data_IF_834209308495
#
_entry.id   IF_834209308495
#
_cell.length_a   1.000
_cell.length_b   1.000
_cell.length_c   1.000
_cell.angle_alpha   90.00
_cell.angle_beta   90.00
_cell.angle_gamma   90.00
#
_symmetry.space_group_name_H-M   'P 1'
#
loop_
_entity.id
_entity.type
_entity.pdbx_description
1 polymer ?
#
# COMPACT_ATOMS: atom_id res chain seq x y z
N UNK A 1 30.31 31.23 14.43
CA UNK A 1 31.51 30.06 13.69
C UNK A 1 30.27 29.17 13.66
N UNK A 2 30.51 28.47 12.21
CA UNK A 2 29.93 27.66 11.35
C UNK A 2 29.25 26.36 12.38
N UNK A 3 27.90 25.44 12.23
CA UNK A 3 27.64 25.35 10.47
C UNK A 3 26.08 24.42 10.65
N UNK A 4 25.29 24.44 9.34
CA UNK A 4 25.38 24.90 8.34
C UNK A 4 23.62 24.89 7.45
N UNK A 5 23.38 24.77 6.27
CA UNK A 5 22.58 24.12 5.92
C UNK A 5 22.19 22.98 5.60
N UNK A 6 20.94 21.96 5.72
CA UNK A 6 20.77 21.07 5.23
C UNK A 6 19.25 20.71 4.83
N UNK A 7 18.86 21.13 3.88
CA UNK A 7 17.48 20.89 3.01
C UNK A 7 16.39 19.49 2.84
N UNK A 8 15.46 19.23 4.24
CA UNK A 8 15.07 18.45 4.31
C UNK A 8 13.55 19.09 3.28
N UNK A 9 13.92 18.20 2.20
CA UNK A 9 12.53 18.45 1.05
C UNK A 9 11.10 17.97 2.05
N UNK A 10 9.60 18.41 2.03
CA UNK A 10 8.50 18.12 2.32
C UNK A 10 8.46 16.72 1.82
N UNK A 11 8.79 15.68 2.85
CA UNK A 11 8.07 14.28 2.72
C UNK A 11 6.45 14.36 3.64
N UNK A 12 5.82 14.18 2.70
CA UNK A 12 4.59 14.59 2.38
C UNK A 12 4.20 13.13 3.39
N UNK A 13 4.31 13.13 4.25
CA UNK A 13 3.28 12.42 5.60
C UNK A 13 1.44 12.36 5.64
N UNK A 14 1.28 11.69 4.42
CA UNK A 14 -0.18 10.88 4.27
C UNK A 14 -0.50 10.10 5.65
N UNK A 15 -1.31 11.27 6.32
CA UNK A 15 -2.14 10.45 7.80
C UNK A 15 -3.60 9.71 7.25
N UNK A 16 -3.85 8.28 7.63
CA UNK A 16 -4.88 8.10 7.41
C UNK A 16 -5.28 8.03 9.17
N UNK A 17 -5.90 9.34 8.89
CA UNK A 17 -6.94 9.79 10.33
C UNK A 17 -8.27 8.86 10.66
N UNK A 18 -8.13 7.74 11.31
CA UNK A 18 -9.05 7.17 11.80
C UNK A 18 -9.77 8.11 12.89
N UNK A 19 -10.59 8.87 12.34
CA UNK A 19 -11.95 9.40 12.84
C UNK A 19 -12.70 8.68 14.21
N UNK A 20 -12.02 8.79 15.36
CA UNK A 20 -12.81 8.33 16.29
C UNK A 20 -14.18 8.87 16.75
N UNK A 21 -15.31 7.97 16.76
CA UNK A 21 -16.71 8.66 16.82
C UNK A 21 -17.86 8.16 15.55
N UNK A 22 -18.79 7.49 16.07
CA UNK A 22 -19.84 6.93 15.19
C UNK A 22 -19.93 5.64 14.34
N UNK A 23 -20.75 4.78 14.46
CA UNK A 23 -20.52 3.76 14.00
C UNK A 23 -21.06 4.03 12.03
N UNK A 24 -20.61 3.52 11.21
CA UNK A 24 -21.29 2.83 10.25
C UNK A 24 -19.96 2.15 8.83
N UNK A 25 -20.17 1.41 8.05
CA UNK A 25 -19.39 0.92 7.60
C UNK A 25 -18.88 1.71 5.97
N UNK A 26 -18.30 2.64 6.66
CA UNK A 26 -17.90 3.22 4.89
C UNK A 26 -16.61 2.84 4.58
N UNK A 27 -16.32 3.11 3.25
CA UNK A 27 -15.52 3.26 2.43
C UNK A 27 -14.88 4.04 1.81
N UNK A 28 -13.86 4.26 1.50
CA UNK A 28 -12.75 5.59 1.47
C UNK A 28 -11.28 5.05 0.37
N UNK A 29 -11.59 6.11 -0.56
CA UNK A 29 -10.32 5.81 -1.62
C UNK A 29 -9.59 7.32 -1.85
N UNK A 30 -8.21 7.37 -1.36
CA UNK A 30 -7.38 8.57 -1.39
C UNK A 30 -6.70 8.63 -2.35
N UNK A 31 -6.39 9.30 -3.40
CA UNK A 31 -5.45 9.39 -4.42
C UNK A 31 -4.91 11.19 -4.49
N UNK A 32 -3.78 10.77 -4.56
CA UNK A 32 -2.98 12.09 -4.98
C UNK A 32 -2.90 12.66 -6.59
N UNK A 33 -3.54 13.71 -6.64
CA UNK A 33 -3.71 14.43 -7.53
C UNK A 33 -2.43 15.44 -8.13
N UNK A 34 -2.07 14.76 -9.42
CA UNK A 34 -0.56 15.78 -9.98
C UNK A 34 -1.01 16.24 -11.21
N UNK A 35 0.20 16.96 -11.75
CA UNK A 35 0.44 17.63 -13.13
C UNK A 35 1.82 17.44 -13.16
N UNK A 36 2.31 17.19 -14.53
CA UNK A 36 3.31 17.15 -15.24
C UNK A 36 3.81 18.20 -14.98
N UNK A 37 4.99 18.38 -14.38
CA UNK A 37 5.96 20.05 -14.69
C UNK A 37 7.09 19.36 -14.88
N UNK A 38 7.68 19.28 -16.06
CA UNK A 38 8.80 18.80 -17.03
C UNK A 38 9.61 17.34 -16.72
N UNK A 39 10.06 17.45 -15.69
CA UNK A 39 11.17 15.87 -15.38
C UNK A 39 9.99 15.30 -14.12
N UNK A 40 9.41 15.90 -13.79
CA UNK A 40 9.00 15.67 -12.51
C UNK A 40 7.23 16.10 -12.55
N UNK A 41 6.12 15.12 -11.13
CA UNK A 41 5.16 15.38 -10.82
C UNK A 41 5.02 16.36 -9.80
N UNK A 42 4.27 17.21 -10.17
CA UNK A 42 3.63 18.43 -9.04
C UNK A 42 2.04 17.88 -8.57
N UNK A 43 2.39 17.78 -7.23
CA UNK A 43 0.73 17.40 -6.46
C UNK A 43 -0.05 18.92 -6.37
N UNK A 44 -1.25 18.69 -6.76
CA UNK A 44 -2.24 19.50 -7.40
C UNK A 44 -2.78 19.82 -5.86
N UNK A 45 -3.35 18.36 -5.36
CA UNK A 45 -4.09 17.97 -4.22
C UNK A 45 -4.23 16.41 -3.78
N UNK A 46 -5.09 16.42 -3.21
CA UNK A 46 -5.61 15.13 -3.07
C UNK A 46 -7.50 14.89 -2.95
N UNK A 47 -7.65 13.77 -3.83
CA UNK A 47 -9.44 13.47 -3.93
C UNK A 47 -9.09 12.48 -2.75
N UNK A 48 -10.34 12.76 -1.93
CA UNK A 48 -10.26 11.67 -0.72
C UNK A 48 -12.55 11.27 -1.43
N UNK A 49 -12.49 9.75 -2.17
CA UNK A 49 -13.70 9.16 -2.58
C UNK A 49 -13.90 8.24 -1.52
N UNK A 50 -15.73 8.83 -0.87
CA UNK A 50 -16.16 8.35 0.12
C UNK A 50 -17.41 7.84 -0.06
N UNK A 51 -17.52 6.17 0.29
CA UNK A 51 -18.88 5.62 -0.05
C UNK A 51 -19.29 5.11 1.48
N UNK A 52 -20.77 5.42 1.33
CA UNK A 52 -21.76 4.94 2.21
C UNK A 52 -21.90 3.70 2.68
N UNK A 53 -21.13 2.73 1.64
CA UNK A 53 -20.71 1.24 1.70
C UNK A 53 -19.35 0.80 1.43
N UNK A 54 -18.52 -0.02 2.45
CA UNK A 54 -17.12 -0.56 2.00
C UNK A 54 -17.47 -1.41 0.86
N UNK A 55 -16.86 -0.96 -0.61
CA UNK A 55 -16.50 -2.16 -0.98
C UNK A 55 -15.24 -2.85 -0.68
N UNK A 56 -15.54 -4.16 -1.51
CA UNK A 56 -14.48 -5.54 -1.34
C UNK A 56 -13.10 -5.04 -2.17
N UNK A 57 -13.50 -4.06 -3.17
CA UNK A 57 -12.67 -3.41 -4.06
C UNK A 57 -12.57 -2.05 -4.88
N UNK A 58 -11.81 -0.91 -4.95
CA UNK A 58 -12.03 0.33 -5.57
C UNK A 58 -11.14 0.48 -7.22
N UNK A 59 -11.09 -0.71 -7.12
CA UNK A 59 -10.50 -0.43 -8.59
C UNK A 59 -11.19 0.15 -9.97
N UNK A 60 -12.10 -0.18 -9.94
CA UNK A 60 -12.97 0.46 -10.84
C UNK A 60 -13.11 2.02 -10.44
N UNK A 61 -13.39 2.19 -9.29
CA UNK A 61 -13.96 3.54 -8.69
C UNK A 61 -12.11 4.47 -9.15
N UNK A 62 -10.78 3.48 -9.00
CA UNK A 62 -9.95 4.67 -9.20
C UNK A 62 -9.88 4.57 -11.08
N UNK A 63 -10.60 3.64 -11.66
CA UNK A 63 -10.23 3.71 -13.06
C UNK A 63 -10.86 4.76 -13.70
N UNK A 64 -11.73 5.27 -13.08
CA UNK A 64 -12.88 5.79 -13.59
C UNK A 64 -12.55 7.52 -13.57
N UNK A 65 -11.75 7.50 -11.70
CA UNK A 65 -11.59 8.51 -11.78
C UNK A 65 -10.24 9.07 -11.97
N UNK A 66 -9.60 8.04 -12.19
CA UNK A 66 -8.14 8.15 -13.55
C UNK A 66 -8.44 8.80 -14.58
N UNK A 67 -9.34 8.45 -15.38
CA UNK A 67 -9.55 9.03 -16.46
C UNK A 67 -10.43 9.85 -16.56
N UNK A 68 -11.34 10.05 -15.93
CA UNK A 68 -11.69 11.50 -15.14
C UNK A 68 -10.40 12.40 -15.80
N UNK A 69 -9.34 12.76 -14.56
CA UNK A 69 -8.40 13.13 -14.17
C UNK A 69 -7.50 13.65 -15.83
N UNK A 70 -6.89 12.18 -16.18
CA UNK A 70 -6.69 12.29 -17.39
C UNK A 70 -6.91 12.98 -18.66
N UNK A 71 -8.40 13.22 -18.77
CA UNK A 71 -8.95 14.24 -19.86
C UNK A 71 -8.62 15.70 -19.51
N UNK A 72 -7.84 15.99 -18.05
CA UNK A 72 -7.76 17.28 -17.81
C UNK A 72 -5.97 17.51 -17.56
N UNK A 73 -5.36 16.44 -18.29
CA UNK A 73 -4.02 16.47 -18.17
C UNK A 73 -3.45 16.36 -16.32
N UNK A 74 -4.35 15.88 -16.21
CA UNK A 74 -4.16 15.46 -14.68
C UNK A 74 -3.18 14.08 -14.14
N UNK A 75 -2.57 13.46 -13.56
CA UNK A 75 -2.25 12.35 -13.49
C UNK A 75 -2.68 11.94 -11.73
N UNK A 76 -3.39 11.18 -11.34
CA UNK A 76 -3.79 9.72 -10.46
C UNK A 76 -3.42 8.81 -10.12
N UNK A 77 -2.12 8.76 -9.49
CA UNK A 77 -1.98 7.19 -9.35
C UNK A 77 -1.97 6.44 -7.60
N UNK A 78 -2.24 5.06 -7.95
CA UNK A 78 -2.35 4.14 -7.03
C UNK A 78 -1.21 4.55 -5.42
N UNK A 79 -2.18 5.31 -4.26
CA UNK A 79 -1.33 4.79 -3.29
C UNK A 79 -1.44 3.94 -2.76
N UNK A 80 0.42 3.10 -2.84
CA UNK A 80 0.35 1.87 -2.60
C UNK A 80 1.88 1.31 -2.15
N UNK A 81 2.27 0.32 -1.57
CA UNK A 81 3.53 -0.05 -1.64
C UNK A 81 4.02 -1.18 -2.67
N UNK A 82 5.02 -1.24 -3.60
CA UNK A 82 5.62 -2.55 -4.16
C UNK A 82 5.95 -3.57 -3.13
N UNK A 83 5.58 -4.47 -2.94
CA UNK A 83 5.39 -5.69 -2.39
C UNK A 83 6.65 -6.58 -2.57
N UNK A 84 7.57 -7.04 -2.37
CA UNK A 84 8.37 -8.21 -3.14
C UNK A 84 8.33 -9.48 -1.94
N UNK A 85 7.33 -10.32 -2.75
CA UNK A 85 7.53 -11.68 -2.38
C UNK A 85 8.31 -12.68 -2.72
N UNK A 86 9.05 -13.47 -1.72
CA UNK A 86 9.66 -14.60 -1.81
C UNK A 86 9.05 -15.39 -1.26
N UNK A 87 8.65 -16.97 -2.13
CA UNK A 87 8.29 -18.09 -2.00
C UNK A 87 8.71 -18.88 -2.72
N UNK A 88 9.49 -19.86 -2.21
CA UNK A 88 10.24 -21.59 -2.66
C UNK A 88 11.85 -20.88 -3.23
N UNK A 89 11.99 -19.71 -2.99
CA UNK A 89 13.72 -18.93 -3.69
C UNK A 89 12.81 -18.44 -5.20
N UNK A 90 11.63 -18.45 -5.57
CA UNK A 90 11.42 -17.33 -6.32
C UNK A 90 10.80 -16.10 -5.82
N UNK A 91 10.54 -15.49 -6.57
CA UNK A 91 10.31 -14.14 -6.56
C UNK A 91 9.58 -13.16 -7.30
N UNK A 92 8.85 -12.37 -6.14
CA UNK A 92 7.56 -11.84 -7.78
C UNK A 92 7.63 -10.42 -6.77
N UNK A 93 6.58 -9.27 -7.67
CA UNK A 93 7.01 -7.95 -7.70
C UNK A 93 5.01 -7.32 -7.84
N UNK A 94 4.55 -6.83 -7.22
CA UNK A 94 3.42 -6.49 -7.43
C UNK A 94 3.13 -4.79 -6.34
N UNK A 95 2.12 -4.07 -6.83
CA UNK A 95 1.86 -2.78 -5.57
C UNK A 95 0.39 -3.46 -5.33
N UNK A 96 0.69 -3.15 -4.02
CA UNK A 96 -0.52 -2.99 -3.22
C UNK A 96 -1.20 -2.07 -2.64
N UNK A 97 -2.45 -1.75 -2.62
CA UNK A 97 -2.85 -0.86 -2.10
C UNK A 97 -2.95 -0.22 -0.85
N UNK A 98 -2.92 1.41 0.07
CA UNK A 98 -2.37 1.29 0.91
C UNK A 98 -3.72 1.07 1.93
N UNK A 99 -5.01 0.94 1.18
CA UNK A 99 -6.40 0.70 1.69
C UNK A 99 -6.16 -0.72 1.93
N UNK A 100 -5.37 -1.73 1.19
CA UNK A 100 -5.87 -3.33 1.22
C UNK A 100 -5.53 -4.09 2.64
N UNK A 101 -6.67 -4.87 2.69
CA UNK A 101 -6.66 -5.51 3.58
C UNK A 101 -5.25 -6.88 3.61
N UNK A 102 -5.45 -8.08 4.64
CA UNK A 102 -4.41 -9.01 4.57
C UNK A 102 -5.01 -9.41 3.19
N UNK A 103 -6.51 -10.07 3.38
CA UNK A 103 -7.03 -10.90 2.33
C UNK A 103 -6.78 -10.15 0.73
N UNK A 104 -6.56 -9.40 0.69
CA UNK A 104 -5.95 -8.45 -0.63
C UNK A 104 -4.28 -8.88 -1.03
N UNK A 105 -3.52 -9.00 0.13
CA UNK A 105 -2.19 -9.75 0.03
C UNK A 105 -2.39 -10.92 -0.43
N UNK A 106 -2.71 -11.82 0.09
CA UNK A 106 -2.92 -12.98 0.20
C UNK A 106 -3.77 -13.50 -1.23
N UNK A 107 -4.77 -12.88 -1.92
CA UNK A 107 -4.99 -13.13 -3.23
C UNK A 107 -4.07 -12.51 -4.11
N UNK A 108 -3.44 -11.55 -4.19
CA UNK A 108 -2.61 -11.23 -5.05
C UNK A 108 -1.01 -12.14 -5.04
N UNK A 109 -0.94 -12.98 -3.91
CA UNK A 109 -0.03 -13.97 -3.84
C UNK A 109 -0.44 -15.08 -4.32
N UNK A 110 -1.56 -15.78 -4.34
CA UNK A 110 -2.22 -17.07 -4.74
C UNK A 110 -2.50 -16.73 -6.44
N UNK A 111 -2.88 -15.98 -6.40
CA UNK A 111 -2.90 -15.65 -8.34
C UNK A 111 -1.98 -15.82 -9.09
N UNK A 112 -0.59 -15.17 -8.32
CA UNK A 112 0.98 -15.25 -8.60
C UNK A 112 1.50 -16.53 -8.64
N UNK A 113 1.68 -17.28 -7.22
CA UNK A 113 1.81 -18.92 -7.00
C UNK A 113 0.67 -19.26 -6.68
N UNK A 114 -0.08 -19.93 -8.13
CA UNK A 114 -1.23 -21.14 -8.19
C UNK A 114 -0.91 -22.31 -7.47
N UNK A 115 0.71 -22.59 -7.06
CA UNK A 115 0.72 -23.77 -6.16
C UNK A 115 0.26 -23.26 -4.98
N UNK A 116 -0.32 -22.29 -4.58
CA UNK A 116 -0.78 -21.71 -3.59
C UNK A 116 -2.34 -21.87 -3.34
N UNK A 117 -2.79 -21.96 -4.03
CA UNK A 117 -4.23 -22.18 -3.99
C UNK A 117 -4.83 -22.80 -3.11
N UNK A 118 -6.06 -22.83 -2.44
CA UNK A 118 -6.50 -23.43 -1.15
C UNK A 118 -5.41 -23.81 -0.13
N UNK A 119 -4.21 -23.04 0.00
CA UNK A 119 -3.48 -23.74 1.19
C UNK A 119 -3.53 -22.60 1.92
N UNK A 120 -3.10 -22.77 3.10
CA UNK A 120 -2.91 -21.78 4.45
C UNK A 120 -1.33 -21.23 3.99
N UNK A 121 -1.61 -20.24 4.17
CA UNK A 121 -0.03 -19.39 4.11
C UNK A 121 0.06 -18.52 5.36
N UNK A 122 1.43 -18.57 6.22
CA UNK A 122 2.13 -18.22 7.16
C UNK A 122 3.07 -16.40 5.90
N UNK A 123 2.32 -15.18 6.30
CA UNK A 123 3.16 -14.55 5.33
C UNK A 123 4.23 -13.67 6.65
N UNK A 124 5.43 -13.33 6.18
CA UNK A 124 6.59 -12.22 7.02
C UNK A 124 6.66 -11.56 6.50
N UNK A 125 7.03 -10.53 7.10
CA UNK A 125 7.44 -9.25 6.68
C UNK A 125 9.33 -8.94 7.10
N UNK A 126 10.42 -8.68 6.71
CA UNK A 126 11.31 -8.21 6.66
C UNK A 126 11.64 -6.51 7.53
N UNK A 127 11.58 -6.66 8.61
CA UNK A 127 11.52 -4.87 9.41
C UNK A 127 12.71 -4.16 9.00
N UNK A 128 12.96 -3.00 9.04
CA UNK A 128 14.03 -2.02 8.98
C UNK A 128 14.95 -2.50 10.23
N UNK A 129 15.44 -3.38 10.58
CA UNK A 129 16.24 -3.82 11.51
C UNK A 129 16.51 -5.61 10.91
N UNK A 130 15.83 -6.01 10.19
CA UNK A 130 16.41 -7.45 9.28
C UNK A 130 14.92 -8.59 9.99
N UNK A 131 14.91 -8.01 11.05
CA UNK A 131 13.93 -9.30 11.42
C UNK A 131 12.90 -9.71 10.77
N UNK A 132 12.49 -10.34 10.93
CA UNK A 132 11.08 -11.58 10.13
C UNK A 132 10.05 -11.74 10.72
N UNK A 133 9.00 -10.61 11.20
CA UNK A 133 7.86 -10.99 11.65
C UNK A 133 6.71 -11.45 11.31
N UNK A 134 5.70 -11.76 11.74
CA UNK A 134 4.76 -12.61 11.03
C UNK A 134 3.68 -11.08 10.77
N UNK A 135 2.66 -11.08 9.49
CA UNK A 135 1.81 -10.40 9.56
C UNK A 135 0.24 -11.44 9.36
N UNK A 136 -0.16 -11.23 10.52
CA UNK A 136 -1.46 -11.69 11.05
C UNK A 136 -2.82 -11.05 11.43
N UNK A 137 -2.91 -9.96 10.72
CA UNK A 137 -3.64 -9.09 10.56
C UNK A 137 -3.75 -8.03 9.74
N UNK A 138 -5.16 -7.09 9.20
CA UNK A 138 -5.16 -6.03 8.62
C UNK A 138 -3.81 -4.37 8.98
N UNK A 139 -4.10 -4.38 10.96
CA UNK A 139 -3.39 -3.68 11.33
C UNK A 139 -1.65 -3.85 11.21
N UNK A 140 -1.11 -4.94 11.46
CA UNK A 140 0.14 -5.42 11.32
C UNK A 140 0.64 -5.20 9.75
N UNK A 141 -0.49 -5.57 8.70
CA UNK A 141 -0.41 -5.19 7.11
C UNK A 141 -0.02 -3.69 7.14
N UNK A 142 -0.69 -2.85 7.63
CA UNK A 142 -0.82 -1.25 7.58
C UNK A 142 0.60 -0.80 8.45
N UNK A 143 0.66 -1.60 9.55
CA UNK A 143 1.72 -0.50 10.34
C UNK A 143 3.31 -1.18 9.27
N UNK A 144 3.24 -2.06 8.84
CA UNK A 144 4.76 -2.56 8.09
C UNK A 144 4.71 -1.25 6.63
N UNK A 145 3.42 -1.64 5.95
CA UNK A 145 3.33 0.03 5.29
C UNK A 145 3.59 1.20 5.48
N UNK A 146 3.08 1.72 6.39
CA UNK A 146 3.70 3.26 7.23
C UNK A 146 4.94 2.81 7.71
N UNK A 147 5.33 2.03 7.85
CA UNK A 147 6.78 1.74 8.72
C UNK A 147 8.13 2.14 7.18
N UNK A 148 7.53 1.60 6.37
CA UNK A 148 8.32 1.31 4.69
C UNK A 148 8.21 3.18 4.63
N UNK A 149 6.76 3.60 4.24
CA UNK A 149 6.62 4.99 3.44
C UNK A 149 7.36 6.85 4.81
N UNK A 150 7.51 5.79 5.96
CA UNK A 150 8.58 6.55 6.88
C UNK A 150 10.04 6.81 6.90
N UNK A 151 10.44 5.46 6.04
CA UNK A 151 12.10 5.41 5.13
C UNK A 151 12.23 5.84 4.35
N UNK A 152 11.19 6.08 3.34
CA UNK A 152 11.41 6.21 1.80
C UNK A 152 11.92 5.31 1.10
N UNK A 153 11.24 3.65 1.58
CA UNK A 153 11.38 2.35 1.29
C UNK A 153 10.73 2.21 0.04
N UNK A 154 10.87 1.75 -1.07
CA UNK A 154 10.65 1.72 -2.41
C UNK A 154 9.79 0.15 -2.47
N UNK A 155 9.53 -0.48 -1.76
CA UNK A 155 9.42 -1.30 -1.63
C UNK A 155 9.10 -2.69 0.05
N UNK A 156 7.97 -3.42 0.04
CA UNK A 156 8.17 -3.73 1.33
C UNK A 156 8.87 -5.42 1.16
N UNK A 157 9.78 -6.00 1.65
CA UNK A 157 9.85 -7.40 1.57
C UNK A 157 9.53 -8.94 2.52
N UNK A 158 8.45 -9.35 1.76
CA UNK A 158 7.48 -10.39 2.51
C UNK A 158 8.44 -11.97 1.80
N UNK A 159 7.76 -12.55 3.35
CA UNK A 159 8.51 -14.38 3.11
C UNK A 159 7.11 -14.70 2.65
N UNK A 160 6.93 -15.82 2.16
CA UNK A 160 5.74 -16.58 2.11
C UNK A 160 6.57 -18.25 2.23
N UNK A 161 5.38 -18.88 3.43
CA UNK A 161 5.53 -20.15 3.84
C UNK A 161 4.44 -20.73 3.84
N UNK A 162 4.21 -22.54 3.38
CA UNK A 162 2.74 -22.88 3.79
C UNK A 162 2.67 -23.06 5.64
N UNK A 163 1.53 -22.98 5.94
CA UNK A 163 1.02 -23.32 7.53
C UNK A 163 1.38 -24.54 7.95
N UNK A 164 2.10 -25.28 8.13
CA UNK A 164 2.64 -26.30 8.81
C UNK A 164 1.99 -26.09 10.28
N UNK A 165 1.01 -26.87 10.80
CA UNK A 165 0.09 -26.58 12.04
C UNK A 165 1.02 -26.76 13.01
N UNK A 166 0.90 -25.56 13.88
CA UNK A 166 1.94 -24.94 14.38
C UNK A 166 2.61 -23.35 14.19
N UNK A 167 2.00 -22.93 14.35
CA UNK A 167 2.15 -20.72 14.93
C UNK A 167 1.35 -20.35 15.67
#
# INVERSE_FOLDING_TARGET
MNHDYYSSGPAAHILIQRRSGAILSQGQLVLPVCFDEGAGNKLAGVIEYVTTVRKESYIEDFEEIHNLLKDKGLKSTYVGKTIKVVYNGHMIKFRLPLSSKFIDLLSEVTKRFADLEHKKLCVKYEDNKGNILPISSDEVLWGCMEEASSKGANFIKMHVSLEHVGC
#
